data_IF_393308301247
#
_entry.id   IF_393308301247
#
_cell.length_a   1.000
_cell.length_b   1.000
_cell.length_c   1.000
_cell.angle_alpha   90.00
_cell.angle_beta   90.00
_cell.angle_gamma   90.00
#
_symmetry.space_group_name_H-M   'P 1'
#
loop_
_entity.id
_entity.type
_entity.pdbx_description
1 polymer ?
#
# COMPACT_ATOMS: atom_id res chain seq x y z
N UNK A 1 14.53 -65.20 39.97
CA UNK A 1 15.03 -63.93 39.57
C UNK A 1 14.08 -62.95 38.52
N UNK A 2 12.69 -62.44 39.10
CA UNK A 2 12.12 -61.97 38.72
C UNK A 2 11.07 -60.93 39.69
N UNK A 3 11.66 -60.35 40.53
CA UNK A 3 11.28 -59.73 41.50
C UNK A 3 11.76 -58.26 42.08
N UNK A 4 12.65 -58.38 41.26
CA UNK A 4 13.68 -57.02 41.29
C UNK A 4 14.16 -55.70 40.51
N UNK A 5 12.83 -55.55 39.37
CA UNK A 5 13.13 -54.95 38.32
C UNK A 5 11.73 -53.97 37.95
N UNK A 6 10.77 -54.12 39.38
CA UNK A 6 9.21 -52.99 39.09
C UNK A 6 9.69 -52.30 40.09
N UNK A 7 10.59 -52.05 41.37
CA UNK A 7 10.59 -51.00 42.07
C UNK A 7 11.77 -49.46 41.63
N UNK A 8 12.11 -49.70 40.31
CA UNK A 8 12.96 -48.96 40.12
C UNK A 8 11.93 -47.50 38.30
N UNK A 9 10.91 -48.06 38.32
CA UNK A 9 9.98 -47.18 37.78
C UNK A 9 9.28 -46.03 38.29
N UNK A 10 8.92 -46.77 39.82
CA UNK A 10 7.98 -45.70 40.45
C UNK A 10 8.95 -44.34 41.21
N UNK A 11 9.88 -43.76 41.01
CA UNK A 11 10.72 -42.84 41.55
C UNK A 11 11.37 -41.79 40.44
N UNK A 12 10.01 -41.46 39.56
CA UNK A 12 10.85 -40.95 38.48
C UNK A 12 9.66 -39.40 37.88
N UNK A 13 8.64 -39.94 38.43
CA UNK A 13 7.37 -39.04 38.22
C UNK A 13 6.93 -37.99 39.19
N UNK A 14 8.48 -37.06 39.56
CA UNK A 14 8.42 -36.05 40.46
C UNK A 14 9.13 -34.95 40.40
N UNK A 15 9.70 -34.40 39.91
CA UNK A 15 9.64 -32.82 39.41
C UNK A 15 9.83 -32.29 38.45
N UNK A 16 8.19 -32.03 37.56
CA UNK A 16 8.17 -31.04 36.18
C UNK A 16 7.73 -30.02 36.81
N UNK A 17 8.66 -28.94 37.13
CA UNK A 17 8.21 -27.70 37.88
C UNK A 17 8.10 -27.02 36.40
N UNK A 18 6.53 -26.60 36.77
CA UNK A 18 6.62 -25.84 35.35
C UNK A 18 7.16 -24.75 35.25
N UNK A 19 8.22 -24.40 34.77
CA UNK A 19 8.69 -22.84 34.88
C UNK A 19 7.89 -22.26 33.94
N UNK A 20 6.91 -20.96 35.54
CA UNK A 20 5.86 -20.38 34.78
C UNK A 20 6.89 -19.10 34.05
N UNK A 21 6.72 -18.85 32.83
CA UNK A 21 6.85 -18.03 31.83
C UNK A 21 6.64 -16.84 32.30
N UNK A 22 7.49 -16.17 32.54
CA UNK A 22 6.81 -14.69 33.67
C UNK A 22 5.97 -14.01 32.38
N UNK A 23 4.40 -13.71 32.71
CA UNK A 23 3.94 -12.85 32.22
C UNK A 23 4.39 -11.68 32.11
N UNK A 24 4.96 -11.35 30.80
CA UNK A 24 5.38 -9.99 30.75
C UNK A 24 4.38 -8.83 30.84
N UNK A 25 4.51 -8.38 32.03
CA UNK A 25 3.66 -6.74 32.45
C UNK A 25 3.87 -5.92 31.31
N UNK A 26 2.31 -5.64 31.12
CA UNK A 26 1.94 -4.68 29.76
C UNK A 26 2.45 -3.35 30.12
N UNK A 27 3.90 -3.21 29.68
CA UNK A 27 4.30 -1.98 29.46
C UNK A 27 2.92 -1.24 29.04
N UNK A 28 2.68 -0.11 29.93
CA UNK A 28 1.43 0.88 29.66
C UNK A 28 1.92 1.63 28.59
N UNK A 29 2.18 1.63 27.34
CA UNK A 29 2.44 2.39 26.31
C UNK A 29 1.35 3.27 26.00
N UNK A 30 1.95 4.64 26.34
CA UNK A 30 0.53 6.15 26.35
C UNK A 30 0.54 5.98 24.66
N UNK A 31 -0.31 5.15 24.57
CA UNK A 31 -0.75 4.97 22.97
C UNK A 31 -1.29 6.36 22.43
N UNK A 32 -1.68 7.16 22.92
CA UNK A 32 -1.66 8.66 22.35
C UNK A 32 -0.18 9.39 22.37
N UNK A 33 0.46 9.51 23.48
CA UNK A 33 1.63 9.89 23.06
C UNK A 33 2.37 9.58 21.62
N UNK A 34 2.48 7.59 21.74
CA UNK A 34 3.01 7.17 20.53
C UNK A 34 2.46 7.83 19.32
N UNK A 35 1.23 7.78 19.17
CA UNK A 35 0.56 7.85 17.78
C UNK A 35 0.97 9.36 18.08
N UNK A 36 0.77 10.63 18.69
CA UNK A 36 0.97 12.18 18.54
C UNK A 36 2.21 12.08 17.60
N UNK A 37 3.27 11.07 18.39
CA UNK A 37 5.05 11.36 17.80
C UNK A 37 5.06 10.68 16.50
N UNK A 38 4.21 9.42 15.80
CA UNK A 38 3.87 8.92 14.81
C UNK A 38 3.57 10.02 14.19
N UNK A 39 2.20 10.67 14.27
CA UNK A 39 1.84 11.56 13.44
C UNK A 39 2.38 12.64 12.86
N UNK A 40 3.22 13.37 14.03
CA UNK A 40 4.48 14.60 13.88
C UNK A 40 5.65 14.06 12.95
N UNK A 41 6.19 12.58 12.71
CA UNK A 41 7.26 12.36 12.16
C UNK A 41 6.25 12.25 10.54
N UNK A 42 5.33 11.59 10.90
CA UNK A 42 4.57 11.70 8.88
C UNK A 42 4.34 12.81 8.79
N UNK A 43 3.91 13.93 9.35
CA UNK A 43 4.28 15.18 8.86
C UNK A 43 5.13 15.88 8.50
N UNK A 44 6.23 15.54 9.13
CA UNK A 44 7.60 16.08 9.19
C UNK A 44 8.07 15.35 8.01
N UNK A 45 7.80 14.15 7.31
CA UNK A 45 8.42 13.39 5.91
C UNK A 45 7.67 13.90 4.89
N UNK A 46 5.91 14.03 4.97
CA UNK A 46 5.29 14.59 4.17
C UNK A 46 5.84 16.26 3.22
N UNK A 47 6.11 16.91 4.25
CA UNK A 47 6.28 18.47 4.47
C UNK A 47 7.63 18.53 3.42
N UNK A 48 8.91 17.56 4.19
CA UNK A 48 9.97 17.98 3.41
C UNK A 48 10.13 17.40 2.33
N UNK A 49 9.14 16.47 1.61
CA UNK A 49 9.22 15.74 0.45
C UNK A 49 8.60 16.72 -0.65
N UNK A 50 6.89 17.24 -0.32
CA UNK A 50 6.36 18.33 -1.27
C UNK A 50 7.22 19.34 -1.71
N UNK A 51 8.46 19.98 -1.43
CA UNK A 51 9.04 20.86 -2.11
C UNK A 51 9.93 20.45 -3.23
N UNK A 52 10.54 19.04 -2.70
CA UNK A 52 11.32 18.35 -3.52
C UNK A 52 10.72 18.06 -4.80
N UNK A 53 9.48 17.80 -4.80
CA UNK A 53 8.53 17.44 -6.66
C UNK A 53 8.55 18.52 -7.06
N UNK A 54 8.71 19.89 -6.13
CA UNK A 54 8.46 21.14 -7.21
C UNK A 54 9.35 21.49 -7.92
N UNK A 55 10.94 21.33 -7.40
CA UNK A 55 12.37 21.52 -7.64
C UNK A 55 12.71 20.46 -8.56
N UNK A 56 12.38 19.20 -8.59
CA UNK A 56 12.57 18.06 -8.92
C UNK A 56 11.94 16.81 -9.55
N UNK A 57 11.61 16.68 -11.24
CA UNK A 57 11.25 15.76 -11.35
C UNK A 57 11.52 14.05 -11.03
N UNK A 58 12.67 14.00 -9.81
CA UNK A 58 12.72 12.24 -9.43
C UNK A 58 11.57 11.67 -9.47
N UNK A 59 11.43 10.38 -9.99
CA UNK A 59 10.74 9.79 -9.72
C UNK A 59 10.43 8.98 -8.46
N UNK A 60 11.55 8.95 -7.54
CA UNK A 60 11.74 8.10 -6.41
C UNK A 60 11.33 8.83 -5.38
N UNK A 61 11.44 10.52 -5.57
CA UNK A 61 10.75 11.72 -4.24
C UNK A 61 9.12 11.45 -4.99
N UNK A 62 8.47 11.14 -6.29
CA UNK A 62 7.57 11.16 -6.42
C UNK A 62 6.40 10.01 -5.60
N UNK A 63 7.46 8.97 -5.43
CA UNK A 63 6.96 7.62 -5.07
C UNK A 63 6.62 7.30 -3.97
N UNK A 64 7.53 8.41 -2.98
CA UNK A 64 7.76 8.39 -1.40
C UNK A 64 7.10 9.34 -0.93
N UNK A 65 6.76 10.53 -1.84
CA UNK A 65 5.61 11.41 -1.26
C UNK A 65 4.50 10.88 -1.16
N UNK A 66 4.02 10.17 -2.54
CA UNK A 66 2.80 9.27 -2.75
C UNK A 66 2.36 7.73 -1.29
N UNK A 67 3.40 7.47 -1.21
CA UNK A 67 3.46 6.54 0.11
C UNK A 67 3.35 7.53 1.44
N UNK A 68 4.28 8.00 1.42
CA UNK A 68 3.97 9.24 2.50
C UNK A 68 2.44 9.62 2.93
N UNK A 69 2.04 10.37 1.78
CA UNK A 69 0.64 10.77 1.98
C UNK A 69 -0.31 9.83 2.13
N UNK A 70 0.03 8.41 1.82
CA UNK A 70 -1.12 7.47 2.79
C UNK A 70 -1.11 7.35 4.35
N UNK A 71 0.08 6.26 4.40
CA UNK A 71 0.58 6.91 5.70
C UNK A 71 -0.14 7.74 6.63
N UNK A 72 0.58 9.18 6.50
CA UNK A 72 -0.25 10.36 6.62
C UNK A 72 -1.45 10.59 7.04
N UNK A 73 -2.50 10.32 5.56
CA UNK A 73 -4.13 10.22 5.72
C UNK A 73 -4.08 9.10 6.60
N UNK A 74 -3.69 7.48 6.73
CA UNK A 74 -4.52 6.71 7.68
C UNK A 74 -4.39 7.36 9.06
N UNK A 75 -2.86 7.58 9.69
CA UNK A 75 -2.97 8.16 10.73
C UNK A 75 -3.43 9.55 11.41
N UNK A 76 -3.58 10.26 10.57
CA UNK A 76 -4.93 11.45 10.58
C UNK A 76 -6.42 11.40 10.64
N UNK A 77 -6.80 9.93 10.06
CA UNK A 77 -7.99 9.47 10.11
C UNK A 77 -8.30 8.73 11.37
N UNK A 78 -7.30 7.90 11.81
CA UNK A 78 -7.45 7.10 13.26
C UNK A 78 -7.64 8.11 14.51
N UNK A 79 -6.46 9.40 14.33
CA UNK A 79 -6.58 9.60 15.27
C UNK A 79 -7.41 11.19 16.17
N UNK A 80 -8.09 11.60 14.58
CA UNK A 80 -9.09 12.20 14.71
C UNK A 80 -10.33 12.04 14.33
N UNK A 81 -11.56 11.41 15.52
CA UNK A 81 -13.01 10.59 15.20
C UNK A 81 -13.41 11.88 13.90
N UNK A 82 -15.03 11.72 13.65
CA UNK A 82 -15.13 12.15 12.58
C UNK A 82 -15.05 14.03 12.69
N UNK A 83 -14.85 14.49 11.22
CA UNK A 83 -13.98 15.78 11.14
C UNK A 83 -15.04 16.84 11.65
N UNK A 84 -15.59 17.10 12.33
CA UNK A 84 -16.52 18.44 13.28
C UNK A 84 -16.05 19.66 12.65
N UNK A 85 -14.82 19.77 12.62
CA UNK A 85 -13.95 21.01 12.24
C UNK A 85 -13.42 21.24 10.91
N UNK A 86 -13.47 22.50 9.96
CA UNK A 86 -12.78 22.75 8.71
C UNK A 86 -11.67 22.30 9.02
N UNK A 87 -10.39 22.89 10.24
CA UNK A 87 -9.27 22.16 10.04
C UNK A 87 -9.21 21.02 9.98
N UNK A 88 -9.96 20.54 10.37
CA UNK A 88 -9.04 18.17 10.78
C UNK A 88 -9.79 18.25 9.40
N UNK A 89 -10.73 18.50 8.63
CA UNK A 89 -11.02 18.16 7.64
C UNK A 89 -9.89 17.96 6.19
N UNK A 90 -9.32 19.45 6.09
CA UNK A 90 -7.96 20.02 5.58
C UNK A 90 -7.46 19.05 5.82
N UNK A 91 -6.82 18.85 7.10
CA UNK A 91 -5.40 17.75 7.66
C UNK A 91 -6.03 16.10 6.74
N UNK A 92 -6.96 16.06 6.51
CA UNK A 92 -7.22 14.97 5.95
C UNK A 92 -7.31 15.11 4.25
N UNK A 93 -7.33 16.02 3.89
CA UNK A 93 -7.48 16.12 2.65
C UNK A 93 -6.63 16.25 1.90
N UNK A 94 -5.46 17.55 2.34
CA UNK A 94 -4.37 17.81 1.66
C UNK A 94 -3.29 16.92 0.75
N UNK A 95 -2.95 15.83 1.77
CA UNK A 95 -2.49 14.40 1.25
C UNK A 95 -2.91 13.88 0.57
N UNK A 96 -4.49 14.07 0.01
CA UNK A 96 -5.37 13.11 -0.77
C UNK A 96 -5.27 14.10 -2.11
N UNK A 97 -5.26 14.71 -1.61
CA UNK A 97 -5.20 15.88 -3.17
C UNK A 97 -3.91 16.22 -3.52
N UNK A 98 -2.62 16.19 -3.29
CA UNK A 98 -1.22 15.92 -3.56
C UNK A 98 -0.94 14.70 -3.97
N UNK A 99 -1.44 13.88 -3.64
CA UNK A 99 -1.22 12.35 -3.95
C UNK A 99 -2.16 12.30 -5.41
N UNK A 100 -3.26 12.73 -5.35
CA UNK A 100 -3.99 12.19 -6.74
C UNK A 100 -3.54 13.57 -7.69
N UNK A 101 -3.14 14.53 -7.79
CA UNK A 101 -2.08 15.48 -8.52
C UNK A 101 -1.18 14.63 -8.73
N UNK A 102 -0.68 13.81 -8.32
CA UNK A 102 0.76 13.07 -8.96
C UNK A 102 0.43 12.23 -9.75
N UNK A 103 -0.55 11.66 -9.88
CA UNK A 103 -1.23 9.82 -10.07
C UNK A 103 -0.48 9.82 -11.38
N UNK A 104 -1.15 10.34 -12.23
CA UNK A 104 -0.97 9.73 -13.55
C UNK A 104 0.79 10.62 -13.85
N UNK A 105 1.34 11.55 -13.89
CA UNK A 105 2.60 12.00 -13.67
C UNK A 105 3.51 10.19 -12.91
N UNK A 106 3.38 9.86 -11.87
CA UNK A 106 3.86 8.68 -11.62
C UNK A 106 3.49 7.41 -12.70
N UNK A 107 2.18 7.17 -13.42
CA UNK A 107 2.03 6.37 -13.83
C UNK A 107 2.73 6.44 -15.17
N UNK A 108 2.91 7.59 -15.99
CA UNK A 108 4.34 7.96 -16.46
C UNK A 108 5.60 7.59 -16.62
N UNK A 109 5.67 7.78 -15.19
CA UNK A 109 7.50 7.42 -15.13
C UNK A 109 7.47 5.69 -14.94
N UNK A 110 6.41 4.91 -14.32
CA UNK A 110 6.65 3.71 -13.88
C UNK A 110 6.26 3.10 -16.06
N UNK A 111 5.65 3.24 -16.59
CA UNK A 111 5.38 3.15 -17.88
C UNK A 111 6.69 3.17 -18.69
N UNK A 112 7.27 4.37 -18.45
CA UNK A 112 8.78 4.21 -19.03
C UNK A 112 9.77 3.71 -18.67
N UNK A 113 9.76 3.12 -17.41
CA UNK A 113 10.60 2.51 -17.07
C UNK A 113 10.24 0.97 -17.32
N UNK A 114 8.89 0.16 -17.34
CA UNK A 114 8.89 -0.86 -17.96
C UNK A 114 8.97 -0.81 -19.74
N UNK A 115 9.40 0.14 -20.47
CA UNK A 115 9.36 0.83 -22.08
C UNK A 115 10.77 0.50 -21.89
N UNK A 116 11.58 1.08 -20.79
CA UNK A 116 12.94 1.21 -21.12
C UNK A 116 13.69 -0.61 -21.01
N UNK A 117 13.01 -1.06 -20.31
CA UNK A 117 13.10 -2.48 -19.49
C UNK A 117 12.92 -3.55 -20.72
N UNK A 118 11.83 -3.32 -21.67
CA UNK A 118 11.63 -4.34 -23.09
C UNK A 118 12.56 -3.77 -23.71
N UNK A 119 12.70 -2.25 -23.76
CA UNK A 119 13.47 -2.21 -24.89
C UNK A 119 15.20 -2.80 -24.80
N UNK A 120 15.84 -3.15 -23.72
CA UNK A 120 17.33 -3.83 -22.84
C UNK A 120 17.06 -5.30 -22.72
N UNK A 121 15.82 -5.92 -23.33
CA UNK A 121 15.55 -7.03 -23.55
C UNK A 121 15.30 -7.89 -24.70
N UNK A 122 14.70 -7.00 -25.15
CA UNK A 122 14.70 -7.53 -27.06
C UNK A 122 15.97 -7.73 -27.94
N UNK A 123 16.18 -8.09 -28.40
CA UNK A 123 17.27 -8.62 -29.35
C UNK A 123 17.35 -8.18 -30.85
N UNK A 124 15.52 -7.83 -31.68
CA UNK A 124 15.02 -7.50 -32.38
C UNK A 124 15.19 -5.82 -32.32
N UNK A 125 15.56 -5.65 -33.48
CA UNK A 125 15.74 -3.84 -33.71
C UNK A 125 14.26 -3.61 -34.39
N UNK A 126 13.59 -4.71 -34.51
CA UNK A 126 12.23 -3.91 -34.89
C UNK A 126 11.25 -3.63 -34.09
N UNK A 127 11.39 -4.65 -33.00
CA UNK A 127 10.59 -4.74 -30.92
C UNK A 127 11.41 -3.29 -30.70
N UNK A 128 12.70 -3.29 -30.84
CA UNK A 128 13.21 -2.13 -29.84
C UNK A 128 12.62 -0.71 -30.55
N UNK A 129 12.84 -0.36 -31.74
CA UNK A 129 12.00 0.62 -32.49
C UNK A 129 10.37 0.86 -32.51
N UNK A 130 9.86 -0.25 -32.06
CA UNK A 130 8.33 -0.71 -31.56
C UNK A 130 8.07 0.16 -30.50
N UNK A 131 9.05 -0.27 -29.16
CA UNK A 131 9.25 0.14 -28.10
C UNK A 131 9.78 1.95 -27.74
N UNK A 132 10.51 2.15 -29.12
CA UNK A 132 11.01 3.49 -28.86
C UNK A 132 9.54 4.41 -29.13
N UNK A 133 9.14 3.82 -29.97
CA UNK A 133 7.73 4.77 -30.54
C UNK A 133 6.48 4.74 -29.23
N UNK A 134 6.58 3.92 -28.78
CA UNK A 134 5.71 4.21 -27.27
C UNK A 134 6.41 4.47 -26.18
N UNK A 135 7.82 4.72 -26.25
CA UNK A 135 8.56 6.10 -25.31
C UNK A 135 8.09 7.36 -25.98
N UNK A 136 8.23 7.47 -26.84
CA UNK A 136 7.76 8.56 -27.32
C UNK A 136 6.93 9.64 -27.55
N UNK A 137 5.33 8.45 -27.67
CA UNK A 137 3.96 8.91 -27.04
C UNK A 137 4.01 9.23 -25.42
N UNK A 138 4.45 8.73 -24.79
CA UNK A 138 4.81 9.06 -23.26
C UNK A 138 5.48 10.28 -22.89
N UNK A 139 6.63 10.33 -23.34
CA UNK A 139 7.36 11.39 -23.02
C UNK A 139 6.51 13.16 -22.60
N UNK A 140 5.63 13.36 -24.23
CA UNK A 140 5.18 14.95 -23.95
C UNK A 140 3.83 14.67 -22.91
N UNK A 141 3.14 13.43 -22.92
CA UNK A 141 2.39 13.13 -22.11
C UNK A 141 3.00 13.10 -20.64
N UNK A 142 3.73 12.53 -20.25
CA UNK A 142 4.48 12.72 -18.83
C UNK A 142 5.04 14.14 -19.11
N UNK A 143 5.35 15.25 -19.92
CA UNK A 143 5.74 16.47 -19.69
C UNK A 143 4.24 17.29 -18.92
N UNK A 144 3.40 17.14 -20.17
CA UNK A 144 2.27 17.60 -19.66
C UNK A 144 1.53 17.35 -18.22
N UNK A 145 1.23 16.31 -17.95
CA UNK A 145 1.58 15.52 -16.24
C UNK A 145 2.20 16.40 -15.34
N UNK A 146 3.23 16.28 -15.48
CA UNK A 146 4.79 16.80 -14.65
C UNK A 146 3.57 18.38 -14.54
N UNK A 147 3.86 18.91 -15.27
CA UNK A 147 2.85 20.78 -15.59
C UNK A 147 2.15 21.02 -15.13
N UNK A 148 0.89 19.88 -15.28
CA UNK A 148 -0.50 20.23 -14.35
C UNK A 148 -0.74 19.49 -12.59
N UNK A 149 0.68 18.68 -12.37
CA UNK A 149 0.70 18.14 -11.41
C UNK A 149 1.32 19.67 -10.16
N UNK A 150 2.67 20.44 -11.41
CA UNK A 150 3.21 21.49 -10.83
C UNK A 150 1.65 22.55 -9.91
N UNK A 151 1.41 22.67 -11.55
CA UNK A 151 0.33 23.77 -11.35
C UNK A 151 -0.85 23.33 -9.99
N UNK A 152 -1.16 22.31 -9.67
CA UNK A 152 -2.05 21.92 -8.39
C UNK A 152 -1.22 21.90 -6.79
N UNK A 153 0.01 21.39 -7.39
CA UNK A 153 0.84 21.38 -5.97
C UNK A 153 1.26 22.66 -5.59
N UNK A 154 1.05 24.23 -6.22
CA UNK A 154 1.49 25.33 -6.16
C UNK A 154 0.19 25.98 -5.20
N UNK A 155 -0.96 25.58 -5.41
CA UNK A 155 -2.26 25.84 -4.73
C UNK A 155 -2.14 24.83 -3.27
N UNK A 156 -1.42 24.36 -3.10
CA UNK A 156 -1.05 23.52 -1.66
C UNK A 156 -0.01 24.30 -0.97
N UNK A 157 -0.43 25.34 0.30
CA UNK A 157 0.52 25.54 1.50
C UNK A 157 0.81 24.17 2.17
N UNK A 158 2.30 24.02 1.82
CA UNK A 158 2.77 22.90 2.19
C UNK A 158 3.20 23.34 3.96
N UNK A 159 3.61 24.70 4.47
CA UNK A 159 4.01 25.44 5.21
C UNK A 159 2.73 25.68 5.91
N UNK A 160 1.70 26.19 6.00
CA UNK A 160 0.62 26.73 6.39
C UNK A 160 -0.32 25.05 6.77
N UNK A 161 -0.31 23.99 5.94
CA UNK A 161 -0.08 22.87 6.48
C UNK A 161 0.48 21.77 7.62
N UNK A 162 1.61 22.66 7.57
CA UNK A 162 2.69 21.90 8.83
C UNK A 162 2.42 22.67 10.21
N UNK A 163 1.70 24.06 9.98
CA UNK A 163 1.56 24.78 11.35
C UNK A 163 0.26 24.28 11.44
N UNK A 164 -0.49 24.38 10.99
CA UNK A 164 -2.17 23.50 11.16
C UNK A 164 -1.94 22.21 11.77
N UNK A 165 -0.72 21.42 11.55
CA UNK A 165 -1.08 19.89 11.89
C UNK A 165 -0.30 20.06 13.38
N UNK A 166 0.90 20.67 13.37
CA UNK A 166 1.37 21.18 15.04
C UNK A 166 0.57 21.37 15.81
N UNK A 167 -0.40 22.59 15.38
CA UNK A 167 -1.62 23.32 16.17
C UNK A 167 -2.34 22.61 16.62
N UNK A 168 -3.04 21.65 15.81
CA UNK A 168 -3.78 20.48 16.18
C UNK A 168 -3.53 19.37 17.17
N UNK A 169 -2.03 19.21 16.97
CA UNK A 169 -1.33 18.05 17.80
C UNK A 169 -0.55 18.39 18.83
N UNK A 170 -0.94 19.49 19.49
CA UNK A 170 -0.52 20.16 20.64
C UNK A 170 -1.62 20.60 21.30
N UNK A 171 -3.07 20.54 20.57
CA UNK A 171 -4.40 20.42 21.40
C UNK A 171 -4.00 19.03 22.59
N UNK A 172 -4.94 19.19 23.76
CA UNK A 172 -5.58 18.07 24.38
C UNK A 172 -6.08 17.38 24.22
N UNK A 173 -6.26 16.20 24.39
CA UNK A 173 -7.22 15.39 23.52
C UNK A 173 -8.46 14.55 25.09
N UNK A 174 -9.42 14.81 25.40
CA UNK A 174 -10.21 14.36 26.33
C UNK A 174 -10.49 13.05 26.04
N UNK A 175 -9.52 12.31 24.52
CA UNK A 175 -10.08 11.06 24.85
C UNK A 175 -9.36 9.61 25.54
N UNK A 176 -10.16 8.89 26.42
CA UNK A 176 -9.71 7.45 26.81
C UNK A 176 -8.78 7.18 25.89
N UNK A 177 -7.07 6.73 26.32
CA UNK A 177 -6.20 5.96 25.48
C UNK A 177 -7.35 4.33 25.31
N UNK A 178 -7.89 3.79 25.82
CA UNK A 178 -8.58 2.43 25.44
C UNK A 178 -9.54 2.83 24.21
N UNK A 179 -9.78 3.62 24.15
CA UNK A 179 -11.02 4.33 23.26
C UNK A 179 -10.62 4.64 21.73
N UNK A 180 -9.35 4.82 21.91
CA UNK A 180 -8.56 5.16 20.74
C UNK A 180 -7.83 4.12 20.22
N UNK A 181 -7.77 3.20 21.41
CA UNK A 181 -6.82 1.97 20.81
C UNK A 181 -7.94 1.12 19.94
N UNK A 182 -9.13 1.05 21.03
CA UNK A 182 -10.25 0.23 20.52
C UNK A 182 -10.65 0.49 18.67
N UNK A 183 -10.63 2.20 18.92
CA UNK A 183 -10.97 2.62 17.43
C UNK A 183 -9.73 1.91 16.24
N UNK A 184 -8.56 1.91 16.50
CA UNK A 184 -7.32 1.28 15.70
C UNK A 184 -7.82 0.09 15.28
N UNK A 185 -8.30 -0.96 16.16
CA UNK A 185 -8.72 -2.03 15.74
C UNK A 185 -9.57 -2.38 15.14
N UNK A 186 -10.71 -1.89 15.54
CA UNK A 186 -12.24 -1.35 14.74
C UNK A 186 -11.95 -1.14 13.21
N UNK A 187 -10.86 -0.34 12.84
CA UNK A 187 -10.12 0.45 11.72
C UNK A 187 -9.74 -0.50 10.71
N UNK A 188 -8.75 -1.09 11.27
CA UNK A 188 -8.03 -2.91 10.91
C UNK A 188 -9.27 -3.93 10.58
N UNK A 189 -10.05 -4.08 11.61
CA UNK A 189 -11.43 -5.06 11.19
C UNK A 189 -12.42 -4.64 9.83
N UNK A 190 -12.71 -3.29 10.28
CA UNK A 190 -13.12 -2.75 8.92
C UNK A 190 -12.63 -2.40 7.70
N UNK A 191 -11.32 -3.22 7.85
CA UNK A 191 -10.78 -2.80 6.41
C UNK A 191 -10.61 -4.03 6.00
N UNK A 192 -10.47 -4.85 7.13
CA UNK A 192 -10.06 -6.41 6.91
C UNK A 192 -11.41 -7.24 6.18
N UNK A 193 -12.77 -6.90 6.50
CA UNK A 193 -14.02 -7.17 5.76
C UNK A 193 -14.45 -6.36 4.69
N UNK A 194 -13.58 -5.08 3.69
CA UNK A 194 -13.78 -4.78 2.97
C UNK A 194 -12.79 -5.42 1.80
N UNK A 195 -11.74 -5.91 2.45
CA UNK A 195 -10.82 -6.39 1.92
C UNK A 195 -10.87 -7.77 1.31
N UNK A 196 -11.81 -9.07 2.37
CA UNK A 196 -12.28 -9.66 2.08
C UNK A 196 -13.58 -9.75 1.21
N UNK A 197 -14.67 -9.27 0.98
CA UNK A 197 -15.65 -9.07 0.00
C UNK A 197 -15.04 -8.39 -1.23
N UNK A 198 -13.97 -7.61 -1.23
CA UNK A 198 -13.13 -7.54 -2.57
C UNK A 198 -12.78 -8.29 -3.05
N UNK A 199 -11.81 -9.64 -2.05
CA UNK A 199 -11.49 -10.61 -2.82
C UNK A 199 -12.55 -11.34 -3.43
N UNK A 200 -13.42 -11.66 -2.68
CA UNK A 200 -14.45 -12.67 -3.16
C UNK A 200 -15.01 -12.40 -4.57
N UNK A 201 -15.30 -10.77 -4.70
CA UNK A 201 -15.63 -10.29 -6.09
C UNK A 201 -14.38 -11.00 -7.11
N UNK A 202 -13.11 -10.33 -6.74
CA UNK A 202 -12.50 -10.49 -7.88
C UNK A 202 -12.17 -12.08 -8.06
N UNK A 203 -12.52 -12.69 -7.33
CA UNK A 203 -12.10 -14.45 -7.55
C UNK A 203 -13.50 -14.55 -8.25
N UNK A 204 -14.51 -14.16 -8.04
CA UNK A 204 -15.71 -14.32 -8.85
C UNK A 204 -15.43 -14.20 -10.07
N UNK A 205 -15.27 -12.69 -10.71
CA UNK A 205 -15.69 -12.37 -11.94
C UNK A 205 -14.49 -12.39 -12.63
N UNK A 206 -13.10 -12.60 -11.89
CA UNK A 206 -11.90 -12.08 -12.43
C UNK A 206 -11.60 -10.69 -13.50
N UNK A 207 -12.69 -10.14 -12.85
CA UNK A 207 -12.87 -8.61 -14.36
C UNK A 207 -11.88 -7.59 -13.50
N UNK A 208 -11.00 -6.71 -14.38
CA UNK A 208 -10.18 -5.83 -14.16
C UNK A 208 -10.45 -4.97 -13.07
N UNK A 209 -11.79 -4.35 -13.43
CA UNK A 209 -12.38 -3.47 -12.36
C UNK A 209 -12.53 -3.94 -11.05
N UNK A 210 -12.88 -5.19 -10.63
CA UNK A 210 -12.99 -5.78 -9.23
C UNK A 210 -11.20 -5.97 -8.80
N UNK A 211 -10.25 -6.52 -9.43
CA UNK A 211 -9.51 -6.75 -9.12
C UNK A 211 -8.81 -5.24 -8.80
N UNK A 212 -8.75 -4.21 -9.25
CA UNK A 212 -8.62 -2.76 -9.12
C UNK A 212 -9.07 -2.42 -7.91
N UNK A 213 -10.21 -3.07 -7.49
CA UNK A 213 -10.83 -2.65 -5.91
C UNK A 213 -10.11 -3.40 -4.71
N UNK A 214 -9.72 -4.80 -5.03
CA UNK A 214 -8.94 -5.57 -4.29
C UNK A 214 -7.78 -5.16 -3.88
N UNK A 215 -7.27 -4.31 -4.97
CA UNK A 215 -5.78 -3.51 -4.96
C UNK A 215 -5.79 -2.24 -3.97
N UNK A 216 -6.96 -1.67 -4.40
CA UNK A 216 -7.23 -0.43 -2.88
C UNK A 216 -7.35 -0.96 -1.65
N UNK A 217 -8.10 -2.39 -1.60
CA UNK A 217 -8.32 -2.65 -0.59
C UNK A 217 -7.26 -3.16 0.13
N UNK A 218 -6.49 -3.44 -0.42
CA UNK A 218 -5.26 -4.35 0.61
C UNK A 218 -4.63 -3.44 0.47
N UNK A 219 -4.72 -2.23 -0.38
CA UNK A 219 -3.25 -1.33 0.39
C UNK A 219 -4.29 -0.33 1.62
N UNK A 220 -5.28 -0.43 1.71
CA UNK A 220 -5.53 0.26 2.81
C UNK A 220 -5.56 -0.80 4.40
N UNK A 221 -6.14 -1.76 4.43
CA UNK A 221 -5.60 -3.17 5.01
C UNK A 221 -4.45 -2.84 5.85
N UNK A 222 -3.36 -2.77 4.28
CA UNK A 222 -1.96 -3.08 4.80
C UNK A 222 -1.52 -1.96 6.02
N UNK A 223 -1.97 -0.44 5.64
CA UNK A 223 -1.78 0.27 6.16
C UNK A 223 -2.54 1.01 7.52
N UNK A 224 -3.54 0.24 7.55
CA UNK A 224 -3.55 0.75 9.09
C UNK A 224 -3.64 -0.51 9.61
N UNK A 225 -2.96 -2.01 9.28
CA UNK A 225 -1.96 -2.65 9.91
C UNK A 225 -1.21 -2.32 10.21
N UNK A 226 -0.24 -1.75 9.30
CA UNK A 226 1.13 -0.73 9.64
C UNK A 226 0.74 0.41 10.69
N UNK A 227 -0.29 0.98 10.97
CA UNK A 227 -0.13 2.14 11.79
C UNK A 227 -0.84 1.59 13.15
N UNK A 228 -1.80 -0.18 13.26
CA UNK A 228 -1.86 -0.37 14.65
C UNK A 228 -0.70 -1.17 15.14
N UNK A 229 0.53 -1.73 14.04
CA UNK A 229 1.50 -2.50 14.30
C UNK A 229 2.74 -1.02 15.29
N UNK A 230 2.87 0.45 14.61
CA UNK A 230 3.49 0.89 15.17
C UNK A 230 3.14 1.90 16.69
N UNK A 231 1.44 1.56 17.12
CA UNK A 231 1.42 1.92 18.17
C UNK A 231 1.53 1.41 19.35
N UNK A 232 1.31 -0.33 18.89
CA UNK A 232 1.29 -1.07 20.07
C UNK A 232 1.81 -2.70 19.79
N UNK A 233 1.50 -3.04 18.56
CA UNK A 233 1.21 -4.63 18.11
C UNK A 233 2.88 -4.78 17.63
N UNK A 234 3.73 -5.82 19.02
CA UNK A 234 5.25 -6.33 17.98
C UNK A 234 4.98 -7.40 17.45
N UNK A 235 3.66 -7.75 17.09
CA UNK A 235 3.53 -9.44 16.68
C UNK A 235 3.03 -9.44 15.56
N UNK A 236 3.07 -8.48 14.37
CA UNK A 236 2.17 -8.15 13.41
C UNK A 236 3.09 -8.14 12.18
N UNK A 237 4.05 -8.76 12.35
CA UNK A 237 5.66 -8.44 11.56
C UNK A 237 4.99 -9.56 10.28
N UNK A 238 4.43 -10.83 10.48
CA UNK A 238 4.00 -11.64 9.60
C UNK A 238 3.27 -11.08 8.25
N UNK A 239 1.96 -10.63 8.97
CA UNK A 239 0.30 -9.94 8.44
C UNK A 239 1.32 -8.88 7.61
N UNK A 240 2.31 -8.29 7.90
CA UNK A 240 2.43 -7.08 7.38
C UNK A 240 3.79 -7.29 5.90
N UNK A 241 4.37 -8.32 6.07
CA UNK A 241 5.49 -8.70 5.20
C UNK A 241 4.33 -9.68 3.86
N UNK A 242 3.45 -10.40 4.17
CA UNK A 242 2.24 -11.10 3.30
C UNK A 242 1.67 -9.48 2.93
N UNK A 243 1.46 -9.17 3.71
CA UNK A 243 0.74 -7.52 2.91
C UNK A 243 1.43 -6.57 2.04
N UNK A 244 2.45 -6.60 1.93
CA UNK A 244 3.59 -6.04 1.21
C UNK A 244 3.84 -7.21 -0.28
N UNK A 245 4.00 -8.42 0.16
CA UNK A 245 4.36 -9.42 -0.55
C UNK A 245 2.95 -9.58 -1.84
N UNK A 246 1.54 -9.18 -0.97
CA UNK A 246 0.29 -9.35 -2.16
C UNK A 246 0.39 -7.89 -2.72
N UNK A 247 0.77 -7.07 -2.35
CA UNK A 247 0.52 -5.20 -2.83
C UNK A 247 1.68 -5.60 -4.00
N UNK A 248 2.94 -5.94 -3.44
CA UNK A 248 3.89 -6.11 -4.95
C UNK A 248 3.33 -6.99 -5.96
N UNK A 249 2.44 -8.68 -6.21
CA UNK A 249 2.02 -8.88 -6.65
C UNK A 249 1.30 -8.38 -7.68
N UNK A 250 0.06 -7.70 -7.09
CA UNK A 250 -0.94 -6.75 -7.43
C UNK A 250 -0.91 -5.93 -8.25
N UNK A 251 0.81 -5.32 -7.77
CA UNK A 251 1.15 -4.12 -8.66
C UNK A 251 1.58 -4.56 -9.87
N UNK A 252 2.69 -5.33 -9.78
CA UNK A 252 2.97 -6.08 -11.06
C UNK A 252 1.51 -6.32 -12.22
N UNK A 253 0.32 -7.02 -11.58
CA UNK A 253 -0.28 -7.02 -12.54
C UNK A 253 -1.06 -5.86 -12.70
N UNK A 254 -1.10 -4.75 -11.92
CA UNK A 254 -1.99 -3.45 -12.29
C UNK A 254 -0.95 -2.54 -12.82
N UNK A 255 0.40 -2.66 -13.20
CA UNK A 255 1.27 -1.55 -14.20
C UNK A 255 1.22 -2.49 -15.89
N UNK A 256 1.16 -3.98 -15.86
CA UNK A 256 1.31 -4.23 -17.32
C UNK A 256 -0.58 -3.95 -17.46
N UNK A 257 -1.63 -3.53 -16.75
CA UNK A 257 -3.13 -3.24 -17.49
C UNK A 257 -2.94 -1.82 -17.57
N UNK A 258 -2.03 -1.48 -16.97
CA UNK A 258 -1.65 0.47 -17.28
C UNK A 258 -0.90 0.59 -18.74
N UNK A 259 0.30 -0.98 -19.19
CA UNK A 259 1.12 -0.99 -20.16
C UNK A 259 -0.10 -1.15 -21.02
N UNK A 260 -0.85 -2.15 -21.01
CA UNK A 260 -2.05 -2.17 -22.27
C UNK A 260 -2.39 -1.04 -22.86
N UNK A 261 -3.14 -0.38 -21.57
CA UNK A 261 -3.84 0.59 -22.08
C UNK A 261 -3.14 1.87 -22.83
N UNK A 262 -2.09 1.95 -22.76
CA UNK A 262 -1.31 2.85 -22.81
C UNK A 262 -0.97 2.40 -24.53
N UNK A 263 -0.35 1.48 -24.65
CA UNK A 263 0.41 0.95 -26.05
C UNK A 263 -1.04 1.34 -26.99
N UNK A 264 -2.01 0.45 -26.44
CA UNK A 264 -3.49 0.46 -27.40
C UNK A 264 -3.54 1.70 -27.50
N UNK A 265 -3.68 3.08 -26.73
CA UNK A 265 -4.12 4.27 -27.18
C UNK A 265 -2.76 4.84 -28.01
N UNK A 266 -1.68 4.40 -27.94
CA UNK A 266 -0.88 5.11 -28.84
C UNK A 266 -1.15 4.17 -30.21
N UNK A 267 -1.22 3.16 -30.38
CA UNK A 267 -1.64 2.49 -31.61
C UNK A 267 -2.94 2.41 -32.25
N UNK A 268 -4.04 3.55 -32.01
CA UNK A 268 -5.05 3.67 -32.15
C UNK A 268 -5.39 5.06 -32.73
N UNK A 269 -4.09 6.15 -32.66
CA UNK A 269 -4.14 6.74 -33.69
C UNK A 269 -4.23 6.60 -35.42
N UNK A 270 -5.20 7.40 -35.39
CA UNK A 270 -5.16 7.63 -37.06
C UNK A 270 -3.90 8.12 -37.66
N UNK A 271 -2.89 8.67 -37.35
CA UNK A 271 -1.57 8.86 -37.73
C UNK A 271 -0.90 7.34 -38.08
N UNK A 272 -0.86 6.76 -36.66
CA UNK A 272 -0.15 5.37 -36.66
C UNK A 272 -0.75 4.22 -37.34
N UNK A 273 -1.97 4.25 -37.74
CA UNK A 273 -2.76 3.70 -37.89
C UNK A 273 -2.42 3.74 -40.22
N UNK A 274 -2.04 4.80 -40.41
CA UNK A 274 -1.55 4.92 -41.39
C UNK A 274 -0.57 4.72 -41.92
N UNK A 275 0.27 5.18 -41.31
CA UNK A 275 1.84 5.49 -41.30
C UNK A 275 2.51 4.78 -40.76
N UNK A 276 2.39 3.69 -39.53
CA UNK A 276 3.35 3.34 -38.57
C UNK A 276 2.53 1.73 -38.59
N UNK A 277 1.55 1.08 -39.58
CA UNK A 277 1.09 -0.32 -39.36
C UNK A 277 1.66 -1.14 -38.51
N UNK A 278 3.42 -1.30 -39.23
CA UNK A 278 4.06 -2.22 -39.10
C UNK A 278 4.53 -2.45 -37.61
N UNK A 279 4.46 -0.65 -37.25
CA UNK A 279 5.02 -0.62 -35.65
C UNK A 279 3.65 -1.46 -34.82
N UNK A 280 2.55 -1.08 -35.17
CA UNK A 280 1.30 -1.01 -34.00
C UNK A 280 1.16 -2.46 -34.26
N UNK A 281 1.72 -3.42 -35.26
CA UNK A 281 1.27 -4.97 -35.40
C UNK A 281 2.19 -5.27 -34.60
N UNK A 282 3.41 -5.55 -34.22
CA UNK A 282 4.46 -5.86 -33.37
C UNK A 282 4.14 -5.58 -32.31
N UNK A 283 3.88 -4.35 -31.84
CA UNK A 283 3.01 -3.92 -30.39
C UNK A 283 2.28 -4.67 -30.06
N UNK A 284 0.83 -5.01 -30.83
CA UNK A 284 -0.03 -5.48 -30.35
C UNK A 284 0.47 -7.08 -30.58
N UNK A 285 1.16 -7.57 -31.56
CA UNK A 285 1.54 -9.36 -30.66
C UNK A 285 2.75 -9.45 -29.53
N UNK A 286 3.49 -8.62 -29.27
CA UNK A 286 4.04 -8.23 -28.12
C UNK A 286 2.51 -8.44 -26.85
N UNK A 287 1.92 -7.63 -26.76
CA UNK A 287 0.98 -7.19 -26.15
C UNK A 287 0.21 -8.66 -25.96
N UNK A 288 -0.06 -9.34 -26.72
CA UNK A 288 -0.80 -10.52 -27.13
C UNK A 288 -0.03 -11.74 -26.12
N UNK A 289 0.90 -11.77 -26.46
CA UNK A 289 2.37 -12.52 -25.71
C UNK A 289 2.40 -12.24 -24.42
N UNK A 290 2.51 -11.16 -23.88
CA UNK A 290 2.33 -10.93 -22.45
C UNK A 290 0.87 -10.91 -21.59
N UNK A 291 0.41 -11.01 -22.42
CA UNK A 291 -1.36 -11.40 -21.87
C UNK A 291 -1.60 -12.81 -21.67
N UNK A 292 -0.94 -13.55 -21.89
CA UNK A 292 -1.03 -15.14 -21.53
C UNK A 292 -0.10 -15.35 -20.03
N UNK A 293 0.25 -14.09 -19.25
CA UNK A 293 1.04 -14.38 -18.43
C UNK A 293 0.00 -13.22 -17.41
N UNK A 294 -1.33 -12.87 -18.20
CA UNK A 294 -1.89 -12.35 -16.73
C UNK A 294 -2.41 -13.24 -16.12
N UNK A 295 -2.91 -14.42 -16.81
CA UNK A 295 -4.19 -15.18 -16.27
C UNK A 295 -3.11 -15.82 -14.84
N UNK A 296 -1.93 -16.50 -15.08
CA UNK A 296 -0.57 -16.39 -13.96
C UNK A 296 -0.34 -15.54 -13.07
N UNK A 297 -0.79 -14.17 -13.52
CA UNK A 297 -0.44 -13.13 -12.16
C UNK A 297 -1.71 -13.46 -11.36
N UNK A 298 -2.53 -13.37 -11.91
CA UNK A 298 -4.20 -13.26 -11.52
C UNK A 298 -3.87 -14.68 -10.67
N UNK A 299 -3.82 -15.78 -10.79
CA UNK A 299 -3.47 -16.83 -10.04
C UNK A 299 -2.92 -17.11 -8.90
N UNK A 300 -1.67 -16.20 -9.05
CA UNK A 300 -0.06 -16.35 -8.13
C UNK A 300 -1.29 -15.14 -7.16
N UNK A 301 -1.98 -13.57 -7.67
CA UNK A 301 -2.36 -13.33 -6.55
C UNK A 301 -3.09 -13.88 -5.47
N UNK A 302 -4.33 -14.87 -6.73
CA UNK A 302 -4.79 -14.94 -5.16
C UNK A 302 -4.80 -16.43 -4.49
N UNK A 303 -3.87 -17.04 -4.98
CA UNK A 303 -2.81 -18.34 -4.04
C UNK A 303 -1.85 -17.05 -3.27
N UNK A 304 -1.01 -15.86 -3.14
CA UNK A 304 -0.96 -15.53 -2.05
C UNK A 304 -2.02 -14.68 -1.07
N UNK A 305 -3.05 -14.65 -1.11
CA UNK A 305 -4.05 -13.96 -0.97
C UNK A 305 -4.79 -15.32 0.12
N UNK A 306 -4.76 -16.49 -0.26
CA UNK A 306 -5.18 -17.39 0.80
C UNK A 306 -3.99 -17.95 1.46
N UNK A 307 -2.57 -17.53 1.19
CA UNK A 307 -1.55 -17.67 2.23
C UNK A 307 -1.59 -16.51 3.32
N UNK A 308 -2.29 -16.61 4.28
CA UNK A 308 -2.26 -15.57 5.18
C UNK A 308 -2.21 -16.14 6.32
N UNK A 309 -0.91 -15.01 7.00
CA UNK A 309 -1.21 -15.52 8.27
C UNK A 309 -2.30 -15.23 9.67
N UNK A 310 -2.07 -16.47 10.27
CA UNK A 310 -3.18 -16.43 11.42
C UNK A 310 -4.07 -15.29 12.43
N UNK A 311 -3.43 -14.18 12.32
CA UNK A 311 -3.50 -13.01 13.57
C UNK A 311 -5.01 -12.17 12.69
N UNK A 312 -4.98 -12.40 11.47
CA UNK A 312 -5.93 -11.54 10.91
C UNK A 312 -7.55 -12.42 10.67
N UNK A 313 -8.63 -11.83 11.22
CA UNK A 313 -8.90 -11.21 12.12
C UNK A 313 -8.02 -10.68 13.15
N UNK A 314 -7.73 -9.21 13.83
CA UNK A 314 -7.48 -9.49 15.63
C UNK A 314 -9.28 -10.04 15.90
N UNK A 315 -9.32 -11.33 16.49
CA UNK A 315 -9.89 -11.47 17.33
C UNK A 315 -9.72 -11.11 18.95
N UNK A 316 -10.90 -10.18 19.77
CA UNK A 316 -10.41 -10.11 20.90
C UNK A 316 -10.06 -11.47 21.50
N UNK A 317 -9.31 -11.61 22.33
CA UNK A 317 -8.71 -12.64 23.42
C UNK A 317 -9.91 -12.34 24.42
N UNK A 318 -11.21 -13.63 24.56
CA UNK A 318 -11.85 -12.88 25.53
C UNK A 318 -11.21 -12.44 26.84
N UNK A 319 -11.23 -11.65 27.54
CA UNK A 319 -10.53 -11.26 28.83
C UNK A 319 -11.28 -13.00 29.73
N UNK A 320 -10.35 -13.08 30.28
CA UNK A 320 -10.44 -14.37 31.75
C UNK A 320 -11.48 -13.61 32.64
N UNK A 321 -12.99 -13.82 32.18
CA UNK A 321 -14.02 -13.43 33.33
C UNK A 321 -13.10 -13.45 34.60
N UNK A 322 -12.52 -13.16 35.90
CA UNK A 322 -12.23 -13.27 36.73
C UNK A 322 -13.84 -12.87 37.71
#
# INVERSE_FOLDING_TARGET
>A
MEADNEQKLESAEADTQAVAVPAATPVSVDIRRTLTRLLRKRVKKFVALAPQVRADANPKVIHDLRVWSRRLQQAVSAFFRKPRSSKVRRLRRTPRRIRRALGEWRNCDVLLEIVARQQRRTRSDDKRRAWEFVRNYLLPRRAKEVARAGKKLLRQDVADYAALAHKLLSQPADENPEVLMQRLRDSVEGAWNDWQAALTRAQETRAVRELHRFRIATKVLRYRTELLYDVSYTQMKAELKWLAELQDAIGVWHDRQVLYQAVARAVAREDVLLNELPTARILLAELESDRKHESVDVEKIFRLASERPGHLPLVPTPSPLT
#
